data_IF_275156378068
#
_entry.id   IF_275156378068
#
_cell.length_a   1.000
_cell.length_b   1.000
_cell.length_c   1.000
_cell.angle_alpha   90.00
_cell.angle_beta   90.00
_cell.angle_gamma   90.00
#
_symmetry.space_group_name_H-M   'P 1'
#
loop_
_entity.id
_entity.type
_entity.pdbx_description
1 polymer ?
#
# COMPACT_ATOMS: atom_id res chain seq x y z
N UNK A 1 -7.73 -9.14 5.00
CA UNK A 1 -9.08 -8.91 4.22
C UNK A 1 -9.11 -8.98 2.78
N UNK A 2 -10.30 -9.50 1.91
CA UNK A 2 -10.46 -9.65 0.92
C UNK A 2 -10.58 -8.60 -0.52
N UNK A 3 -10.30 -8.76 -1.75
CA UNK A 3 -10.11 -8.17 -2.91
C UNK A 3 -11.94 -7.92 -2.69
N UNK A 4 -13.29 -8.35 -2.43
CA UNK A 4 -14.45 -8.39 -2.33
C UNK A 4 -15.01 -7.21 -2.68
N UNK A 5 -13.79 -6.24 -1.30
CA UNK A 5 -14.33 -4.59 -0.99
C UNK A 5 -14.46 -3.81 -1.94
N UNK A 6 -13.34 -4.14 -2.92
CA UNK A 6 -13.78 -3.33 -3.88
C UNK A 6 -15.05 -3.01 -4.92
N UNK A 7 -15.47 -4.21 -4.64
CA UNK A 7 -17.11 -4.50 -5.66
C UNK A 7 -17.91 -3.54 -4.62
N UNK A 8 -17.94 -2.64 -3.65
CA UNK A 8 -18.88 -2.52 -2.80
C UNK A 8 -18.32 -0.28 -2.91
N UNK A 9 -19.46 0.29 -3.04
CA UNK A 9 -19.83 1.62 -2.33
C UNK A 9 -19.93 1.70 -1.15
N UNK A 10 -18.73 2.67 -0.13
CA UNK A 10 -19.58 2.86 1.04
C UNK A 10 -19.37 4.51 0.98
N UNK A 11 -20.79 4.34 2.17
CA UNK A 11 -21.55 5.52 2.53
C UNK A 11 -21.35 5.43 4.01
N UNK A 12 -20.94 6.99 4.52
CA UNK A 12 -20.87 7.19 6.03
C UNK A 12 -21.87 6.93 6.77
N UNK A 13 -22.22 6.79 7.99
CA UNK A 13 -23.55 6.61 8.42
C UNK A 13 -23.08 7.92 10.03
N UNK A 14 -24.47 8.03 10.10
CA UNK A 14 -24.14 8.96 11.65
C UNK A 14 -23.91 7.76 12.53
N UNK A 15 -22.99 8.83 13.60
CA UNK A 15 -21.92 8.33 14.59
C UNK A 15 -23.29 7.60 15.60
N UNK A 16 -24.20 7.72 16.26
CA UNK A 16 -25.21 7.32 16.45
C UNK A 16 -25.67 5.64 16.64
N UNK A 17 -25.62 5.54 15.07
CA UNK A 17 -25.66 4.12 14.65
C UNK A 17 -24.69 3.12 15.13
N UNK A 18 -24.08 3.81 15.28
CA UNK A 18 -22.44 3.06 15.32
C UNK A 18 -22.36 1.56 16.58
N UNK A 19 -23.19 1.73 17.13
CA UNK A 19 -23.33 0.95 18.18
C UNK A 19 -24.39 -0.14 18.27
N UNK A 20 -25.41 -0.10 17.38
CA UNK A 20 -25.95 -0.99 16.54
C UNK A 20 -25.79 -1.50 16.04
N UNK A 21 -24.99 -0.81 15.13
CA UNK A 21 -24.36 -1.33 13.95
C UNK A 21 -23.38 -1.94 14.05
N UNK A 22 -22.87 -2.31 14.70
CA UNK A 22 -22.03 -2.88 15.30
C UNK A 22 -21.89 -3.85 16.00
N UNK A 23 -23.10 -4.52 16.86
CA UNK A 23 -23.85 -5.83 16.95
C UNK A 23 -24.31 -6.16 15.70
N UNK A 24 -25.09 -5.66 14.96
CA UNK A 24 -25.38 -6.45 13.19
C UNK A 24 -24.27 -6.60 12.28
N UNK A 25 -23.26 -6.23 12.84
CA UNK A 25 -22.56 -6.67 11.67
C UNK A 25 -22.61 -7.85 10.95
N UNK A 26 -22.38 -8.77 11.77
CA UNK A 26 -22.36 -10.28 11.63
C UNK A 26 -23.31 -10.75 10.76
N UNK A 27 -24.78 -10.36 11.13
CA UNK A 27 -25.77 -10.95 10.86
C UNK A 27 -25.99 -9.91 9.09
N UNK A 28 -25.45 -9.14 9.49
CA UNK A 28 -25.73 -8.00 7.73
C UNK A 28 -24.55 -8.82 7.09
N UNK A 29 -23.35 -8.98 7.53
CA UNK A 29 -22.00 -9.53 6.09
C UNK A 29 -22.56 -10.72 5.95
N UNK A 30 -23.52 -11.32 6.41
CA UNK A 30 -23.91 -13.04 5.72
C UNK A 30 -23.77 -12.76 4.33
N UNK A 31 -25.08 -12.29 3.90
CA UNK A 31 -25.18 -11.96 2.58
C UNK A 31 -24.70 -11.22 1.79
N UNK A 32 -24.69 -11.17 0.40
CA UNK A 32 -23.88 -10.64 0.05
C UNK A 32 -23.88 -9.14 -1.06
N UNK A 33 -25.06 -8.63 -1.09
CA UNK A 33 -25.12 -7.23 -1.41
C UNK A 33 -25.23 -5.99 -0.76
N UNK A 34 -25.22 -6.03 0.74
CA UNK A 34 -24.71 -4.96 1.55
C UNK A 34 -23.69 -5.56 2.48
N UNK A 35 -23.01 -4.83 3.56
CA UNK A 35 -21.90 -4.59 3.87
C UNK A 35 -22.50 -3.63 5.01
N UNK A 36 -22.37 -3.73 6.36
CA UNK A 36 -22.33 -2.79 7.43
C UNK A 36 -20.48 -2.54 8.04
N UNK A 37 -20.06 -1.68 8.63
CA UNK A 37 -18.73 -1.62 8.99
C UNK A 37 -18.68 -0.62 10.30
N UNK A 38 -18.87 -1.22 11.29
CA UNK A 38 -18.56 -0.11 12.50
C UNK A 38 -17.65 -0.22 13.10
N UNK A 39 -16.48 0.52 14.02
CA UNK A 39 -15.47 0.61 13.88
C UNK A 39 -14.82 1.77 15.11
N UNK A 40 -13.39 1.73 15.02
CA UNK A 40 -12.25 2.80 15.17
C UNK A 40 -13.02 4.19 14.23
N UNK A 41 -12.87 3.59 13.05
CA UNK A 41 -13.59 4.98 12.02
C UNK A 41 -14.72 5.25 11.82
N UNK A 42 -15.36 4.83 12.67
CA UNK A 42 -17.27 4.88 12.62
C UNK A 42 -18.10 4.43 11.91
N UNK A 43 -18.79 4.51 11.79
CA UNK A 43 -19.99 3.67 11.27
C UNK A 43 -20.13 3.87 9.41
N UNK A 44 -19.86 2.76 8.73
CA UNK A 44 -20.39 2.38 7.37
C UNK A 44 -21.20 1.91 6.81
N UNK A 45 -22.55 2.10 5.96
CA UNK A 45 -23.06 1.13 5.16
C UNK A 45 -22.31 0.88 3.86
N UNK A 46 -22.11 -0.56 2.78
CA UNK A 46 -21.16 -0.97 1.65
C UNK A 46 -22.92 -1.31 1.05
N UNK A 47 -22.73 -0.85 -0.27
CA UNK A 47 -23.79 -1.32 -0.99
C UNK A 47 -23.17 -2.11 -2.63
N UNK A 48 -22.82 -3.15 -2.61
CA UNK A 48 -22.66 -4.02 -3.99
C UNK A 48 -23.14 -3.36 -5.25
N UNK A 49 -21.93 -3.18 -5.90
CA UNK A 49 -22.13 -2.42 -7.53
C UNK A 49 -22.46 -3.22 -8.02
N UNK A 50 -23.38 -3.05 -8.71
CA UNK A 50 -24.43 -3.67 -10.21
C UNK A 50 -22.84 -3.78 -11.54
N UNK A 51 -22.75 -2.35 -11.23
CA UNK A 51 -21.28 -2.61 -12.40
C UNK A 51 -20.54 -1.82 -11.85
N UNK A 52 -19.01 -2.38 -12.24
CA UNK A 52 -17.91 -2.12 -11.74
C UNK A 52 -17.13 -1.61 -12.95
N UNK A 53 -16.04 -1.07 -12.40
CA UNK A 53 -15.04 -0.97 -13.72
C UNK A 53 -14.24 -2.11 -13.79
N UNK A 54 -14.33 -3.18 -13.29
CA UNK A 54 -13.63 -4.88 -13.28
C UNK A 54 -13.94 -5.76 -14.49
N UNK A 55 -13.29 -6.35 -15.15
CA UNK A 55 -14.25 -7.20 -16.23
C UNK A 55 -13.20 -7.85 -16.35
N UNK A 56 -13.38 -8.93 -16.90
CA UNK A 56 -12.71 -10.35 -16.79
C UNK A 56 -10.98 -9.86 -18.18
N UNK A 57 -11.27 -8.93 -18.85
CA UNK A 57 -10.25 -8.25 -19.44
C UNK A 57 -9.24 -6.87 -18.29
N UNK A 58 -9.77 -6.48 -17.50
CA UNK A 58 -9.37 -5.47 -16.64
C UNK A 58 -9.35 -6.02 -15.51
N UNK A 59 -8.60 -6.65 -14.85
CA UNK A 59 -9.36 -6.81 -13.56
C UNK A 59 -9.10 -6.42 -12.11
N UNK A 60 -9.63 -6.45 -10.96
CA UNK A 60 -8.95 -5.89 -9.78
C UNK A 60 -8.18 -6.61 -9.33
N UNK A 61 -6.63 -5.84 -8.79
CA UNK A 61 -5.87 -6.28 -8.36
C UNK A 61 -5.80 -5.78 -6.70
N UNK A 62 -4.58 -5.73 -5.62
CA UNK A 62 -4.87 -5.34 -4.68
C UNK A 62 -3.55 -5.95 -3.87
N UNK A 63 -2.69 -4.64 -3.53
CA UNK A 63 -1.47 -5.09 -2.13
C UNK A 63 -1.17 -3.95 -1.66
N UNK A 64 0.22 -4.42 -1.39
CA UNK A 64 0.60 -2.69 -0.55
C UNK A 64 0.10 -1.88 -0.89
N UNK A 65 0.15 -0.48 -0.12
CA UNK A 65 -0.42 0.79 -0.03
C UNK A 65 0.84 1.52 -1.01
N UNK A 66 2.05 0.67 -0.82
CA UNK A 66 3.59 1.65 -1.08
C UNK A 66 4.10 0.63 -2.31
N UNK A 67 4.69 2.06 -3.02
CA UNK A 67 4.82 1.08 -4.45
C UNK A 67 6.52 2.31 -4.70
N UNK A 68 7.11 1.76 -5.77
CA UNK A 68 8.55 1.83 -6.23
C UNK A 68 7.83 2.11 -8.19
N UNK A 69 7.54 3.18 -7.83
CA UNK A 69 7.08 3.33 -9.64
C UNK A 69 8.21 4.47 -9.99
N UNK A 70 8.52 3.83 -12.01
CA UNK A 70 8.92 4.54 -12.59
C UNK A 70 8.16 5.63 -13.09
N UNK A 71 8.93 6.18 -13.85
CA UNK A 71 8.41 7.90 -14.43
C UNK A 71 7.38 7.50 -15.48
N UNK A 72 7.42 6.04 -16.53
CA UNK A 72 6.67 5.74 -17.33
C UNK A 72 5.29 4.95 -16.87
N UNK A 73 5.54 4.51 -15.06
CA UNK A 73 4.61 4.31 -15.03
C UNK A 73 3.23 5.52 -14.21
N UNK A 74 4.07 6.65 -13.87
CA UNK A 74 3.29 7.71 -13.61
C UNK A 74 2.64 8.08 -14.37
N UNK A 75 3.32 8.29 -15.94
CA UNK A 75 2.90 8.73 -16.93
C UNK A 75 1.35 7.74 -17.24
N UNK A 76 1.28 6.44 -17.34
CA UNK A 76 0.36 5.55 -17.57
C UNK A 76 -0.41 5.97 -16.51
N UNK A 77 -0.46 6.32 -15.44
CA UNK A 77 -1.43 6.07 -14.41
C UNK A 77 -2.16 7.22 -15.24
N UNK A 78 -1.06 8.58 -15.22
CA UNK A 78 -2.02 9.95 -15.58
C UNK A 78 -2.86 9.78 -16.61
N UNK A 79 -2.16 9.43 -17.49
CA UNK A 79 -3.14 9.36 -18.87
C UNK A 79 -4.20 8.31 -18.90
N UNK A 80 -4.14 7.03 -17.80
CA UNK A 80 -5.35 6.05 -17.29
C UNK A 80 -6.59 6.39 -16.55
N UNK A 81 -6.02 7.17 -15.51
CA UNK A 81 -7.26 8.58 -14.66
C UNK A 81 -8.07 9.44 -15.69
N UNK A 82 -7.50 10.17 -16.49
CA UNK A 82 -7.86 11.35 -17.61
C UNK A 82 -9.01 10.43 -18.92
N UNK A 83 -8.27 9.44 -19.09
CA UNK A 83 -9.38 8.39 -19.93
C UNK A 83 -10.65 7.70 -18.81
N UNK A 84 -10.41 7.47 -17.89
CA UNK A 84 -11.47 6.59 -17.42
C UNK A 84 -12.03 6.97 -15.76
N UNK A 85 -12.52 8.67 -16.23
CA UNK A 85 -13.11 9.10 -14.86
C UNK A 85 -13.99 8.27 -14.05
N UNK A 86 -14.70 7.86 -14.46
CA UNK A 86 -15.97 6.56 -13.80
C UNK A 86 -15.00 5.22 -12.98
N UNK A 87 -13.66 4.93 -13.35
CA UNK A 87 -12.68 4.18 -12.40
C UNK A 87 -12.32 5.08 -10.81
N UNK A 88 -11.90 6.80 -11.65
CA UNK A 88 -11.90 7.37 -10.38
C UNK A 88 -13.15 7.74 -9.61
N UNK A 89 -14.18 7.79 -10.20
CA UNK A 89 -15.22 8.08 -9.31
C UNK A 89 -15.31 6.79 -8.37
N UNK A 90 -15.54 5.46 -8.87
CA UNK A 90 -15.51 4.45 -8.35
C UNK A 90 -15.03 4.13 -6.97
N UNK A 91 -13.58 4.59 -7.65
CA UNK A 91 -12.40 4.16 -6.30
C UNK A 91 -12.53 5.69 -4.84
N UNK A 92 -12.81 6.54 -5.35
CA UNK A 92 -13.53 7.35 -4.48
C UNK A 92 -14.45 6.81 -3.02
N UNK A 93 -15.25 5.92 -3.65
CA UNK A 93 -16.19 5.09 -2.60
C UNK A 93 -15.36 3.54 -2.68
N UNK A 94 -14.61 3.66 -2.42
CA UNK A 94 -14.26 1.76 -2.43
C UNK A 94 -13.83 2.21 -0.67
N UNK A 95 -13.17 0.99 0.26
CA UNK A 95 -12.75 1.29 0.98
C UNK A 95 -11.06 0.92 0.79
N UNK A 96 -10.14 1.62 1.07
CA UNK A 96 -8.60 1.93 1.26
C UNK A 96 -8.29 1.44 -0.06
N UNK A 97 -8.90 2.41 -1.41
CA UNK A 97 -8.69 2.26 -2.40
C UNK A 97 -6.85 2.03 -2.68
N UNK A 98 -6.20 2.97 -1.84
CA UNK A 98 -4.50 3.35 -1.87
C UNK A 98 -4.03 2.02 -1.77
N UNK A 99 -4.50 0.41 -1.51
CA UNK A 99 -4.25 -0.63 -2.02
C UNK A 99 -4.71 -1.12 -3.12
N UNK A 100 -5.80 -0.86 -3.97
CA UNK A 100 -5.93 -1.02 -5.44
C UNK A 100 -5.81 -0.36 -6.45
N UNK A 101 -5.92 1.00 -5.94
CA UNK A 101 -6.13 1.81 -7.32
C UNK A 101 -5.10 1.41 -7.99
N UNK A 102 -3.50 1.41 -8.19
CA UNK A 102 -2.42 1.70 -8.74
C UNK A 102 -1.93 0.33 -9.30
N UNK A 103 -2.27 -0.80 -8.39
CA UNK A 103 -2.16 -2.43 -8.65
C UNK A 103 -3.15 -2.48 -9.82
N UNK A 104 -4.84 -2.43 -9.77
CA UNK A 104 -5.89 -2.13 -10.97
C UNK A 104 -5.37 -1.45 -12.19
N UNK A 105 -4.23 -0.63 -11.70
CA UNK A 105 -4.39 0.39 -13.30
C UNK A 105 -2.95 -0.14 -14.05
N UNK A 106 -2.09 -0.73 -13.09
CA UNK A 106 -0.71 -0.87 -13.61
C UNK A 106 -0.60 -2.83 -14.33
N UNK A 107 -0.95 -3.84 -13.02
CA UNK A 107 -1.23 -5.17 -13.42
C UNK A 107 -1.70 -5.44 -14.69
N UNK A 108 -3.11 -4.69 -15.31
CA UNK A 108 -3.56 -4.80 -16.68
C UNK A 108 -2.78 -4.13 -17.81
N UNK A 109 -1.69 -3.70 -17.39
CA UNK A 109 -0.90 -3.06 -18.77
C UNK A 109 0.37 -4.09 -18.76
N UNK A 110 0.38 -4.89 -20.00
CA UNK A 110 1.21 -6.01 -20.46
C UNK A 110 2.49 -5.47 -20.94
N UNK A 111 2.68 -3.86 -21.17
CA UNK A 111 3.71 -3.47 -21.63
C UNK A 111 4.24 -2.75 -20.35
N UNK A 112 4.23 -2.95 -19.11
CA UNK A 112 5.05 -2.60 -18.26
C UNK A 112 5.44 -3.52 -17.28
N UNK A 113 6.92 -3.31 -17.35
CA UNK A 113 7.62 -4.37 -16.44
C UNK A 113 7.24 -4.22 -14.58
N UNK A 114 6.31 -5.10 -14.13
CA UNK A 114 5.64 -5.28 -12.80
C UNK A 114 6.31 -5.86 -12.07
N UNK A 115 7.20 -5.88 -11.16
CA UNK A 115 7.63 -7.11 -9.97
C UNK A 115 7.00 -7.06 -8.45
N UNK A 116 6.67 -7.97 -8.09
CA UNK A 116 5.97 -8.57 -6.81
C UNK A 116 7.02 -7.89 -5.62
N UNK A 117 7.72 -6.84 -5.63
CA UNK A 117 8.37 -5.87 -5.03
C UNK A 117 8.73 -4.55 -4.52
N UNK A 118 8.08 -3.94 -3.24
CA UNK A 118 7.73 -2.87 -3.66
C UNK A 118 9.01 -2.51 -2.72
N UNK A 119 10.41 -3.13 -2.43
CA UNK A 119 11.37 -2.59 -1.47
C UNK A 119 11.38 -2.16 -0.37
N UNK A 120 10.00 -1.94 0.28
CA UNK A 120 10.07 -1.97 1.61
C UNK A 120 10.15 -3.10 2.46
N UNK A 121 11.12 -2.79 3.90
CA UNK A 121 10.82 -3.61 4.71
C UNK A 121 9.54 -3.33 5.48
N UNK A 122 8.68 -4.66 5.83
CA UNK A 122 7.65 -4.33 6.73
C UNK A 122 7.25 -5.76 7.64
N UNK A 123 7.87 -5.30 8.88
CA UNK A 123 7.19 -6.32 9.92
C UNK A 123 6.15 -6.43 10.13
N UNK A 124 5.37 -8.17 9.79
CA UNK A 124 3.65 -7.83 9.65
C UNK A 124 3.51 -9.22 11.35
N UNK A 125 4.40 -8.56 11.90
CA UNK A 125 4.58 -9.95 13.42
C UNK A 125 4.17 -8.47 14.53
N UNK A 126 2.83 -7.93 15.07
CA UNK A 126 1.62 -8.37 15.06
C UNK A 126 0.54 -8.57 13.65
N UNK A 127 -0.31 -9.03 13.48
CA UNK A 127 -1.18 -8.49 12.05
C UNK A 127 -1.14 -7.49 11.56
N UNK A 128 -0.57 -6.35 12.45
CA UNK A 128 -0.96 -4.83 11.35
C UNK A 128 0.88 -4.75 11.48
N UNK A 129 1.46 -3.58 10.78
CA UNK A 129 2.71 -2.98 10.42
C UNK A 129 3.48 -3.04 12.15
N UNK A 130 4.20 -3.63 12.77
CA UNK A 130 5.14 -3.62 13.57
C UNK A 130 5.58 -2.23 13.82
N UNK A 131 5.87 -1.89 15.21
CA UNK A 131 7.25 -0.93 15.82
C UNK A 131 9.00 -1.78 15.51
N UNK A 132 9.26 -1.30 14.74
CA UNK A 132 11.03 -1.67 14.56
C UNK A 132 11.80 -1.51 16.04
N UNK A 133 12.67 -2.43 16.45
CA UNK A 133 13.79 -1.48 17.69
C UNK A 133 14.94 -2.15 16.95
N UNK A 134 16.17 -2.06 17.39
CA UNK A 134 17.26 -2.50 17.76
C UNK A 134 17.11 -4.27 17.73
N UNK A 135 16.66 -5.08 17.79
CA UNK A 135 16.35 -6.35 17.35
C UNK A 135 16.23 -6.55 15.66
N UNK A 136 16.05 -5.75 15.18
CA UNK A 136 14.85 -5.71 14.09
C UNK A 136 16.09 -5.13 12.74
N UNK A 137 17.59 -4.36 13.22
CA UNK A 137 18.50 -3.79 12.76
C UNK A 137 19.17 -4.52 11.84
N UNK A 138 19.54 -5.84 11.63
CA UNK A 138 20.21 -7.18 11.10
C UNK A 138 19.58 -7.08 10.16
N UNK A 139 18.29 -7.75 10.08
CA UNK A 139 16.68 -7.98 9.52
C UNK A 139 16.90 -6.90 8.39
N UNK A 140 16.63 -5.38 8.65
CA UNK A 140 16.66 -4.81 8.14
C UNK A 140 17.55 -4.61 7.17
N UNK A 141 19.24 -4.15 7.58
CA UNK A 141 19.82 -4.10 6.96
C UNK A 141 20.21 -5.14 5.52
N UNK A 142 20.34 -6.36 6.14
CA UNK A 142 20.48 -7.36 4.86
C UNK A 142 19.22 -7.20 4.05
N UNK A 143 18.13 -7.05 4.25
CA UNK A 143 16.93 -7.59 3.61
C UNK A 143 16.93 -6.92 1.96
N UNK A 144 17.88 -6.63 1.74
CA UNK A 144 17.87 -5.65 0.51
C UNK A 144 16.52 -5.14 -0.12
N UNK A 145 16.32 -4.26 0.80
CA UNK A 145 14.77 -3.35 1.03
C UNK A 145 15.69 -2.06 1.11
N UNK A 146 14.73 -0.85 0.14
CA UNK A 146 15.46 0.44 0.28
C UNK A 146 14.84 0.98 1.32
N UNK A 147 14.02 0.94 1.91
CA UNK A 147 13.50 1.91 2.80
C UNK A 147 12.19 0.42 4.24
N UNK A 148 12.30 0.78 5.51
CA UNK A 148 11.63 0.37 6.25
C UNK A 148 10.71 0.89 7.03
N UNK A 149 9.60 0.25 7.79
CA UNK A 149 8.63 0.75 8.54
C UNK A 149 8.18 -0.41 9.13
N UNK A 150 7.46 -0.13 10.74
CA UNK A 150 7.67 1.54 11.21
C UNK A 150 8.30 1.81 12.28
N UNK A 151 8.64 2.94 12.72
CA UNK A 151 9.56 3.11 13.94
C UNK A 151 8.40 4.44 14.37
N UNK A 152 8.83 4.16 16.03
CA UNK A 152 8.53 5.32 16.59
C UNK A 152 9.45 5.83 17.75
N UNK A 153 10.02 6.84 17.90
CA UNK A 153 11.03 7.38 18.63
C UNK A 153 11.57 7.25 20.32
N UNK A 154 9.23 7.46 20.21
CA UNK A 154 9.27 6.67 22.00
C UNK A 154 9.57 5.28 22.65
N UNK A 155 9.79 4.81 21.52
CA UNK A 155 9.57 3.34 21.85
C UNK A 155 10.90 2.36 21.35
N UNK A 156 11.90 3.14 20.66
CA UNK A 156 12.93 2.97 20.26
C UNK A 156 13.78 3.87 19.77
N UNK A 157 14.30 4.73 19.93
CA UNK A 157 15.04 5.55 19.19
C UNK A 157 16.67 5.26 18.58
N UNK A 158 17.02 4.24 19.72
CA UNK A 158 18.42 3.71 19.03
C UNK A 158 18.42 2.93 17.61
N UNK A 159 17.26 2.59 17.38
CA UNK A 159 17.66 1.97 16.28
C UNK A 159 17.65 2.78 15.23
N UNK A 160 16.92 4.28 15.15
CA UNK A 160 17.12 5.01 14.15
C UNK A 160 19.15 5.55 14.59
N UNK A 161 19.01 5.84 15.32
CA UNK A 161 20.81 6.18 15.76
C UNK A 161 21.79 5.11 14.72
N UNK A 162 21.42 4.15 14.71
CA UNK A 162 22.21 2.45 13.85
C UNK A 162 22.00 2.78 13.03
N UNK A 163 20.70 3.41 12.33
CA UNK A 163 20.25 3.05 10.74
C UNK A 163 21.25 4.59 9.95
N UNK A 164 21.30 5.44 10.92
CA UNK A 164 21.92 6.87 10.47
C UNK A 164 23.66 6.06 10.50
N UNK A 165 24.11 6.20 11.20
CA UNK A 165 25.40 5.42 11.27
C UNK A 165 26.06 4.53 10.19
N UNK A 166 25.33 3.36 10.39
CA UNK A 166 25.91 2.81 9.24
C UNK A 166 25.20 2.93 7.73
N UNK A 167 23.75 4.00 7.82
CA UNK A 167 23.90 4.80 5.98
C UNK A 167 24.95 5.73 5.72
N UNK A 168 25.73 6.57 7.09
CA UNK A 168 26.49 7.46 7.06
C UNK A 168 27.87 6.71 6.43
N UNK A 169 28.50 5.39 7.35
CA UNK A 169 29.71 4.56 6.70
C UNK A 169 29.47 3.95 5.48
N UNK A 170 28.38 3.58 4.81
CA UNK A 170 28.00 3.28 3.79
C UNK A 170 28.50 4.44 2.52
N UNK A 171 28.12 5.44 2.95
CA UNK A 171 28.05 6.67 1.65
C UNK A 171 29.28 7.40 1.86
N UNK A 172 30.81 7.23 2.95
CA UNK A 172 31.60 7.31 3.07
C UNK A 172 32.50 6.68 2.32
N UNK A 173 32.32 4.88 2.62
CA UNK A 173 32.71 3.92 1.52
C UNK A 173 32.27 3.71 0.35
N UNK A 174 31.11 4.72 -0.49
CA UNK A 174 31.04 4.49 -1.55
C UNK A 174 31.83 5.75 -2.55
N UNK A 175 32.10 6.88 -1.20
CA UNK A 175 32.52 7.93 -2.10
C UNK A 175 33.83 7.20 -2.53
N UNK A 176 34.28 6.77 -1.15
CA UNK A 176 35.86 6.48 -1.62
C UNK A 176 35.75 5.53 -2.68
N UNK A 177 34.76 4.62 -2.87
CA UNK A 177 34.86 3.80 -4.40
C UNK A 177 34.90 4.84 -5.33
N UNK A 178 33.95 5.66 -5.54
CA UNK A 178 33.87 6.44 -6.65
C UNK A 178 35.22 7.69 -7.10
N UNK A 179 36.66 7.20 -6.12
CA UNK A 179 37.71 8.69 -6.41
C UNK A 179 38.60 7.13 -6.88
N UNK A 180 37.96 6.06 -7.54
CA UNK A 180 39.25 5.26 -7.84
C UNK A 180 39.32 5.44 -9.19
N UNK A 181 40.15 6.22 -9.61
CA UNK A 181 40.33 6.90 -11.41
C UNK A 181 40.36 6.04 -12.21
N UNK A 182 40.01 4.65 -12.19
CA UNK A 182 40.07 3.29 -13.21
C UNK A 182 39.23 3.53 -14.22
N UNK A 183 38.01 3.65 -14.56
CA UNK A 183 36.83 3.33 -14.95
C UNK A 183 35.93 4.12 -16.17
N UNK A 184 36.82 5.87 -16.08
CA UNK A 184 36.31 7.06 -16.45
C UNK A 184 36.12 6.70 -18.33
N UNK A 185 37.13 5.38 -19.08
CA UNK A 185 36.63 5.11 -20.29
C UNK A 185 35.90 4.02 -20.79
N UNK A 186 34.65 3.84 -20.33
CA UNK A 186 33.81 2.99 -21.17
C UNK A 186 32.26 3.14 -21.39
N UNK A 187 32.29 3.84 -22.80
CA UNK A 187 31.33 4.12 -23.85
C UNK A 187 29.51 3.57 -23.44
#
# INVERSE_FOLDING_TARGET
MGIERYFFLYYKLPASLKTILYKLDRIVNWQPLVRIRAGKFGARIAIRCVSTPFTPEFKCYAGSQWHTLSYRCIQYIHQFVERNPAFVQHDRNTLVPDESFIQSILLNQSMLKIVNDNKRYISWTPPYPAIMGVQDFESMITSGKHFARKFDDKVDAKVLDMLDKHLGEDRENRQEYSYSNSDVYKV
#
